data_IF_535662666007
#
_entry.id   IF_535662666007
#
_cell.length_a   1.000
_cell.length_b   1.000
_cell.length_c   1.000
_cell.angle_alpha   90.00
_cell.angle_beta   90.00
_cell.angle_gamma   90.00
#
_symmetry.space_group_name_H-M   'P 1'
#
loop_
_entity.id
_entity.type
_entity.pdbx_description
1 polymer ?
#
# COMPACT_ATOMS: atom_id res chain seq x y z
N UNK A 1 -5.86 -13.80 -10.43
CA UNK A 1 -4.93 -14.15 -9.26
C UNK A 1 -5.34 -14.03 -7.87
N UNK A 2 -5.55 -15.06 -6.64
CA UNK A 2 -6.33 -14.46 -5.81
C UNK A 2 -5.09 -13.80 -4.23
N UNK A 3 -5.18 -13.12 -4.38
CA UNK A 3 -4.36 -12.45 -2.74
C UNK A 3 -5.69 -12.48 -1.39
N UNK A 4 -4.29 -13.13 -0.73
CA UNK A 4 -5.15 -13.70 0.71
C UNK A 4 -3.88 -13.07 1.74
N UNK A 5 -4.15 -12.58 2.82
CA UNK A 5 -3.72 -11.69 3.97
C UNK A 5 -3.79 -13.06 4.87
N UNK A 6 -2.97 -13.66 5.90
CA UNK A 6 -3.75 -14.67 6.92
C UNK A 6 -4.70 -15.63 6.80
N UNK A 7 -4.32 -16.05 5.40
CA UNK A 7 -5.75 -17.06 4.79
C UNK A 7 -7.36 -16.49 4.66
N UNK A 8 -7.23 -15.46 4.65
CA UNK A 8 -8.21 -14.57 4.55
C UNK A 8 -7.91 -14.12 2.86
N UNK A 9 -9.02 -14.02 1.89
CA UNK A 9 -9.04 -13.42 0.55
C UNK A 9 -9.13 -11.99 0.67
N UNK A 10 -8.25 -10.91 0.34
CA UNK A 10 -8.36 -10.05 0.46
C UNK A 10 -9.31 -9.37 -1.39
N UNK A 11 -8.80 -10.09 -2.17
CA UNK A 11 -9.75 -9.57 -3.43
C UNK A 11 -8.73 -10.57 -4.70
N UNK A 12 -9.16 -10.56 -6.46
CA UNK A 12 -8.53 -10.51 -7.20
C UNK A 12 -7.79 -9.62 -7.94
N UNK A 13 -6.56 -9.90 -8.37
CA UNK A 13 -6.01 -8.98 -9.39
C UNK A 13 -5.52 -9.97 -10.47
N UNK A 14 -5.62 -9.25 -11.59
CA UNK A 14 -5.72 -8.93 -13.00
C UNK A 14 -4.04 -8.71 -13.32
N UNK A 15 -3.18 -9.87 -14.13
CA UNK A 15 -2.05 -9.51 -14.18
C UNK A 15 -1.84 -9.05 -15.68
N UNK A 16 -2.53 -8.70 -16.21
CA UNK A 16 -2.78 -7.91 -17.57
C UNK A 16 -2.26 -6.65 -16.91
N UNK A 17 -3.18 -6.15 -16.19
CA UNK A 17 -3.47 -4.86 -15.43
C UNK A 17 -2.42 -4.64 -14.94
N UNK A 18 -0.76 -5.25 -14.69
CA UNK A 18 0.55 -4.84 -14.50
C UNK A 18 1.18 -4.28 -15.12
N UNK A 19 1.43 -4.33 -16.66
CA UNK A 19 1.84 -3.88 -17.31
C UNK A 19 1.25 -2.83 -18.26
N UNK A 20 -0.05 -2.04 -17.68
CA UNK A 20 -0.90 -1.56 -18.41
C UNK A 20 -0.80 0.14 -18.09
N UNK A 21 -0.83 1.26 -18.81
CA UNK A 21 -1.49 2.75 -18.33
C UNK A 21 -2.69 2.75 -17.40
N UNK A 22 -3.40 1.97 -17.69
CA UNK A 22 -4.93 2.21 -17.19
C UNK A 22 -5.28 0.86 -16.20
N UNK A 23 -4.01 -0.17 -15.86
CA UNK A 23 -4.03 -1.17 -15.32
C UNK A 23 -4.42 -0.88 -13.82
N UNK A 24 -5.41 -1.34 -12.71
CA UNK A 24 -5.36 -1.82 -11.29
C UNK A 24 -6.17 -0.59 -11.15
N UNK A 25 -7.48 0.08 -11.91
CA UNK A 25 -8.08 1.13 -12.07
C UNK A 25 -7.33 2.54 -11.93
N UNK A 26 -6.35 2.54 -12.82
CA UNK A 26 -5.55 3.87 -12.81
C UNK A 26 -4.03 3.67 -11.42
N UNK A 27 -4.29 2.91 -10.83
CA UNK A 27 -3.34 2.76 -9.56
C UNK A 27 -3.84 2.81 -8.53
N UNK A 28 -5.55 3.24 -8.43
CA UNK A 28 -6.23 3.09 -7.32
C UNK A 28 -6.56 1.81 -6.76
N UNK A 29 -6.77 0.44 -7.73
CA UNK A 29 -6.64 -1.03 -6.95
C UNK A 29 -5.75 -0.97 -5.84
N UNK A 30 -5.83 -1.49 -4.84
CA UNK A 30 -4.92 -1.71 -3.54
C UNK A 30 -4.72 -2.68 -3.82
N UNK A 31 -5.73 -4.36 -3.77
CA UNK A 31 -5.10 -5.55 -4.25
C UNK A 31 -4.35 -5.81 -5.46
N UNK A 32 -4.53 -4.92 -6.57
CA UNK A 32 -4.13 -5.35 -7.96
C UNK A 32 -2.33 -4.73 -7.32
N UNK A 33 -2.22 -3.67 -7.11
CA UNK A 33 -0.85 -2.82 -6.40
C UNK A 33 0.07 -4.00 -5.73
N UNK A 34 -0.73 -4.65 -4.43
CA UNK A 34 -0.33 -5.04 -3.79
C UNK A 34 0.54 -6.41 -4.58
N UNK A 35 -0.79 -6.99 -5.33
CA UNK A 35 -0.19 -8.44 -5.98
C UNK A 35 0.98 -7.83 -6.68
N UNK A 36 1.16 -6.72 -7.49
CA UNK A 36 1.77 -6.18 -8.60
C UNK A 36 3.09 -6.65 -7.69
N UNK A 37 3.19 -5.20 -7.06
CA UNK A 37 4.34 -5.10 -6.28
C UNK A 37 4.85 -6.76 -4.99
N UNK A 38 4.39 -7.67 -5.00
CA UNK A 38 4.49 -8.61 -4.71
C UNK A 38 5.54 -9.54 -6.08
N UNK A 39 4.63 -9.39 -7.07
CA UNK A 39 5.59 -9.86 -8.25
C UNK A 39 7.00 -9.38 -8.47
N UNK A 40 6.77 -7.71 -8.63
CA UNK A 40 8.79 -7.07 -8.42
C UNK A 40 9.35 -8.04 -7.61
N UNK A 41 9.15 -7.71 -6.06
CA UNK A 41 9.66 -8.58 -5.29
C UNK A 41 10.22 -10.19 -5.91
N UNK A 42 9.52 -10.77 -6.33
CA UNK A 42 9.93 -12.20 -6.88
C UNK A 42 10.52 -12.12 -7.86
N UNK A 43 10.47 -11.15 -8.65
CA UNK A 43 11.30 -11.05 -10.15
C UNK A 43 12.55 -10.27 -9.55
N UNK A 44 13.08 -9.49 -8.30
CA UNK A 44 13.80 -9.41 -7.86
C UNK A 44 14.83 -10.21 -7.52
N UNK A 45 14.04 -10.96 -6.54
CA UNK A 45 14.96 -12.07 -5.73
C UNK A 45 15.57 -13.22 -6.58
N UNK A 46 15.26 -12.64 -8.02
CA UNK A 46 15.63 -13.71 -9.29
C UNK A 46 16.67 -13.27 -10.00
N UNK A 47 17.13 -12.42 -9.57
CA UNK A 47 18.45 -11.23 -9.85
C UNK A 47 17.47 -10.37 -10.64
N UNK A 48 16.35 -10.32 -11.16
CA UNK A 48 15.91 -9.18 -12.26
C UNK A 48 15.99 -7.61 -11.76
N UNK A 49 16.20 -6.58 -12.13
CA UNK A 49 16.27 -5.29 -12.36
C UNK A 49 14.52 -5.21 -13.04
N UNK A 50 13.80 -4.08 -11.93
CA UNK A 50 12.21 -3.80 -12.31
C UNK A 50 12.63 -2.40 -12.12
N UNK A 51 12.37 -2.16 -13.52
CA UNK A 51 11.51 -0.75 -13.64
C UNK A 51 10.31 -0.40 -13.52
N UNK A 52 10.23 0.55 -12.61
CA UNK A 52 8.51 1.25 -12.25
C UNK A 52 8.65 2.40 -13.11
N UNK A 53 7.74 3.15 -13.74
CA UNK A 53 7.10 3.97 -13.97
C UNK A 53 6.13 4.98 -13.25
N UNK A 54 5.91 5.98 -12.90
CA UNK A 54 5.03 6.51 -12.68
C UNK A 54 4.65 8.32 -13.49
N UNK A 55 3.80 7.75 -14.18
CA UNK A 55 3.49 9.49 -15.25
C UNK A 55 2.24 9.61 -14.48
N UNK A 56 0.90 8.63 -14.82
CA UNK A 56 -0.44 8.89 -14.04
C UNK A 56 -0.96 7.73 -13.37
N UNK A 57 -0.41 6.43 -13.88
CA UNK A 57 -0.66 5.56 -12.69
C UNK A 57 0.96 4.91 -12.27
N UNK A 58 1.15 3.65 -12.14
CA UNK A 58 2.14 3.09 -10.96
C UNK A 58 2.04 1.60 -12.60
N UNK A 59 3.11 1.15 -13.32
CA UNK A 59 2.93 0.46 -14.29
C UNK A 59 4.72 -0.33 -14.04
N UNK A 60 4.65 -1.84 -14.16
CA UNK A 60 5.83 -2.25 -14.58
C UNK A 60 6.26 -1.71 -16.19
N UNK A 61 7.41 -1.23 -16.52
CA UNK A 61 7.68 -0.67 -17.30
C UNK A 61 8.84 -1.30 -18.38
N UNK A 62 9.71 -2.14 -17.25
CA UNK A 62 10.82 -3.24 -18.20
C UNK A 62 11.46 -3.93 -17.26
N UNK A 63 11.96 -4.69 -17.67
CA UNK A 63 12.20 -5.98 -16.91
C UNK A 63 13.88 -6.69 -17.52
N UNK A 64 14.70 -6.53 -16.61
CA UNK A 64 16.29 -6.78 -17.48
C UNK A 64 16.78 -7.46 -16.62
N UNK A 65 18.08 -8.34 -16.99
CA UNK A 65 18.78 -9.37 -16.33
C UNK A 65 19.79 -9.37 -17.53
N UNK A 66 21.49 -9.64 -16.87
CA UNK A 66 22.50 -9.25 -18.07
C UNK A 66 22.14 -10.31 -18.92
N UNK A 67 22.18 -9.17 -20.08
CA UNK A 67 21.93 -9.81 -21.74
C UNK A 67 20.46 -9.96 -22.14
N UNK A 68 19.69 -9.94 -20.81
CA UNK A 68 18.53 -9.93 -21.58
C UNK A 68 17.63 -9.00 -21.15
N UNK A 69 16.87 -7.87 -22.21
CA UNK A 69 15.78 -7.01 -21.65
C UNK A 69 14.37 -7.12 -22.49
N UNK A 70 13.51 -7.03 -21.72
CA UNK A 70 12.12 -7.10 -21.97
C UNK A 70 11.32 -5.76 -22.31
N UNK A 71 10.69 -4.95 -22.51
CA UNK A 71 10.06 -3.66 -22.56
C UNK A 71 8.63 -4.39 -22.38
N UNK A 72 7.86 -3.79 -21.50
CA UNK A 72 7.03 -4.20 -20.64
C UNK A 72 5.22 -3.30 -21.40
N UNK A 73 6.01 -3.34 -22.34
CA UNK A 73 5.09 -1.90 -23.50
C UNK A 73 3.86 -2.18 -24.45
N UNK A 74 3.10 -2.32 -24.67
CA UNK A 74 1.88 -2.74 -25.27
C UNK A 74 0.28 -2.60 -25.15
N UNK A 75 -0.61 -2.94 -25.82
CA UNK A 75 -1.94 -2.56 -25.83
C UNK A 75 -2.17 -4.07 -25.23
N UNK A 76 -2.75 -3.52 -23.96
CA UNK A 76 -4.11 -5.00 -23.15
C UNK A 76 -3.95 -6.27 -23.66
N UNK A 77 -3.28 -7.21 -22.63
CA UNK A 77 -3.30 -8.54 -23.19
C UNK A 77 -2.04 -8.96 -23.99
N UNK A 78 -1.48 -7.86 -24.73
CA UNK A 78 -0.41 -7.96 -26.08
C UNK A 78 1.05 -8.22 -24.79
N UNK A 79 1.13 -7.72 -23.80
CA UNK A 79 2.43 -7.71 -22.94
C UNK A 79 2.50 -8.96 -22.76
N UNK A 80 1.72 -9.67 -22.09
CA UNK A 80 1.73 -11.06 -21.94
C UNK A 80 1.85 -12.29 -23.21
N UNK A 81 1.24 -11.92 -23.73
CA UNK A 81 1.47 -13.21 -25.09
C UNK A 81 2.56 -13.01 -25.98
N UNK A 82 3.43 -11.46 -25.73
CA UNK A 82 4.87 -11.49 -26.16
C UNK A 82 5.68 -11.85 -25.12
N UNK A 83 5.77 -12.13 -24.08
CA UNK A 83 6.51 -12.28 -23.05
C UNK A 83 7.23 -13.08 -22.65
N UNK A 84 8.34 -12.97 -22.78
CA UNK A 84 9.59 -14.11 -22.77
C UNK A 84 8.95 -15.25 -21.64
N UNK A 85 9.36 -16.65 -22.16
CA UNK A 85 8.70 -17.91 -21.82
C UNK A 85 9.08 -17.81 -20.44
N UNK A 86 10.38 -17.82 -19.71
CA UNK A 86 10.94 -17.54 -19.01
C UNK A 86 9.90 -16.44 -17.64
N UNK A 87 9.99 -15.54 -18.19
CA UNK A 87 8.98 -14.45 -17.52
C UNK A 87 7.63 -14.95 -17.55
N UNK A 88 7.30 -15.20 -18.62
CA UNK A 88 6.08 -15.64 -18.30
C UNK A 88 5.41 -16.60 -17.76
N UNK A 89 5.84 -17.74 -17.48
CA UNK A 89 6.29 -18.59 -16.30
C UNK A 89 5.97 -18.95 -15.03
N UNK A 90 6.90 -17.16 -14.27
CA UNK A 90 6.78 -16.97 -13.45
C UNK A 90 5.43 -15.97 -12.89
N UNK A 91 5.01 -15.54 -14.24
CA UNK A 91 3.40 -14.74 -13.90
C UNK A 91 2.60 -15.57 -14.07
N UNK A 92 2.60 -16.78 -14.66
CA UNK A 92 1.50 -17.74 -14.55
C UNK A 92 1.31 -18.69 -13.29
N UNK A 93 2.79 -18.77 -13.11
CA UNK A 93 3.06 -20.04 -11.50
C UNK A 93 2.39 -19.15 -10.50
N UNK A 94 2.48 -17.47 -10.35
CA UNK A 94 1.95 -16.59 -9.64
C UNK A 94 0.49 -16.44 -9.83
N UNK A 95 -0.02 -16.54 -10.68
CA UNK A 95 -1.81 -16.88 -10.92
C UNK A 95 -2.11 -17.67 -10.38
N UNK A 96 -1.78 -18.78 -10.46
CA UNK A 96 -1.95 -19.71 -10.30
C UNK A 96 -2.00 -20.07 -9.02
N UNK A 97 -0.88 -19.87 -8.20
CA UNK A 97 -0.72 -19.78 -6.86
C UNK A 97 -1.61 -19.12 -6.19
N UNK A 98 -1.73 -17.79 -6.13
CA UNK A 98 -2.03 -16.32 -5.94
C UNK A 98 -0.59 -16.05 -5.48
N UNK A 99 -1.21 -15.13 -4.88
CA UNK A 99 -0.23 -13.78 -3.08
C UNK A 99 -1.20 -14.65 -1.88
N UNK A 100 -0.03 -15.47 -1.32
CA UNK A 100 -0.19 -15.37 -0.02
C UNK A 100 0.62 -14.62 0.86
N UNK A 101 -0.05 -13.95 1.47
CA UNK A 101 0.54 -13.05 2.64
C UNK A 101 0.71 -13.26 3.98
N UNK A 102 1.64 -13.76 5.17
CA UNK A 102 1.58 -13.86 6.00
C UNK A 102 2.13 -12.52 6.90
N UNK A 103 1.59 -12.45 7.64
CA UNK A 103 1.86 -10.78 8.69
C UNK A 103 1.25 -11.03 10.21
N UNK A 104 2.21 -11.02 10.84
CA UNK A 104 2.59 -11.59 12.53
C UNK A 104 2.10 -9.63 13.13
N UNK A 105 1.74 -10.41 14.19
CA UNK A 105 0.73 -9.30 15.27
C UNK A 105 2.12 -8.21 15.47
N UNK A 106 2.47 -7.20 15.63
CA UNK A 106 3.51 -6.72 15.87
C UNK A 106 2.70 -4.98 16.81
N UNK A 107 1.90 -4.97 16.90
CA UNK A 107 1.16 -3.63 17.71
C UNK A 107 -0.47 -3.97 18.35
N UNK A 108 -0.60 -2.88 18.55
CA UNK A 108 -2.36 -2.99 19.15
C UNK A 108 -3.52 -2.30 18.15
N UNK A 109 -3.33 -2.02 17.16
CA UNK A 109 -4.14 -1.56 16.06
C UNK A 109 -4.77 -2.63 15.07
N UNK A 110 -6.08 -3.02 15.07
CA UNK A 110 -6.20 -4.50 14.42
C UNK A 110 -6.83 -4.19 13.40
N UNK A 111 -6.40 -4.67 12.48
CA UNK A 111 -6.75 -4.83 11.05
C UNK A 111 -8.04 -5.50 10.43
N UNK A 112 -9.21 -5.05 10.16
CA UNK A 112 -10.68 -5.98 9.87
C UNK A 112 -11.13 -6.34 8.26
N UNK A 113 -11.25 -7.00 7.84
CA UNK A 113 -11.95 -7.64 6.69
C UNK A 113 -13.24 -7.82 6.46
N UNK A 114 -14.39 -6.65 6.47
CA UNK A 114 -16.08 -7.47 6.62
C UNK A 114 -15.73 -8.11 8.06
N UNK A 115 -15.68 -7.41 8.64
CA UNK A 115 -15.90 -7.70 10.68
C UNK A 115 -15.06 -9.04 10.82
N UNK A 116 -14.31 -9.72 10.23
CA UNK A 116 -13.20 -10.27 10.27
C UNK A 116 -11.82 -10.03 10.83
N UNK A 117 -11.26 -9.80 11.75
CA UNK A 117 -9.85 -9.70 12.21
C UNK A 117 -8.84 -10.48 11.19
N UNK A 118 -7.83 -9.59 10.70
CA UNK A 118 -6.62 -10.30 9.60
C UNK A 118 -5.70 -10.27 10.83
N UNK A 119 -4.76 -9.15 11.18
CA UNK A 119 -3.86 -9.36 12.15
C UNK A 119 -3.93 -7.96 13.32
N UNK A 120 -2.99 -7.83 13.77
CA UNK A 120 -3.17 -6.62 14.41
C UNK A 120 -1.38 -5.67 14.19
N UNK A 121 -1.52 -4.17 14.17
CA UNK A 121 -0.16 -4.30 13.88
C UNK A 121 0.22 -3.02 14.51
N UNK A 122 1.00 -1.91 14.25
CA UNK A 122 1.62 -0.96 14.88
C UNK A 122 1.87 0.33 13.64
N UNK A 123 0.78 0.91 13.51
CA UNK A 123 0.93 2.14 12.53
C UNK A 123 1.95 3.41 12.73
N UNK A 124 2.53 3.70 13.98
CA UNK A 124 3.50 4.43 14.52
C UNK A 124 4.71 4.45 13.92
N UNK A 125 5.00 2.92 14.20
CA UNK A 125 6.25 2.84 13.53
C UNK A 125 6.87 2.75 12.27
N UNK A 126 5.76 1.93 11.15
CA UNK A 126 6.02 2.41 10.10
C UNK A 126 5.58 3.91 9.18
N UNK A 127 4.53 4.81 10.01
CA UNK A 127 4.40 5.92 9.60
C UNK A 127 5.57 6.92 10.00
N UNK A 128 6.22 6.72 11.20
CA UNK A 128 7.41 7.00 11.38
C UNK A 128 8.94 6.75 10.21
N UNK A 129 8.64 5.71 9.62
CA UNK A 129 9.48 5.31 8.76
C UNK A 129 9.41 5.75 7.41
N UNK A 130 7.70 5.67 7.24
CA UNK A 130 7.93 6.54 5.67
C UNK A 130 8.14 7.68 5.80
N UNK A 131 7.47 9.00 7.11
CA UNK A 131 8.31 9.98 7.21
C UNK A 131 9.69 10.02 6.91
N UNK A 132 10.50 9.54 7.94
CA UNK A 132 11.85 9.54 7.70
C UNK A 132 12.68 9.07 6.44
N UNK A 133 12.19 7.90 5.17
CA UNK A 133 12.33 7.54 4.35
C UNK A 133 12.21 8.55 3.05
N UNK A 134 11.06 9.19 3.28
CA UNK A 134 10.61 10.41 2.34
C UNK A 134 9.50 11.83 2.51
N UNK A 135 10.24 11.99 3.36
CA UNK A 135 9.89 13.48 4.09
C UNK A 135 9.84 14.35 3.46
N UNK A 136 10.86 14.67 2.33
CA UNK A 136 11.09 15.52 1.41
C UNK A 136 10.53 15.39 -0.11
N UNK A 137 9.74 14.03 -0.35
CA UNK A 137 9.59 13.48 -1.33
C UNK A 137 7.74 13.52 -1.15
N UNK A 138 7.57 13.42 -2.27
CA UNK A 138 5.87 13.64 -2.87
C UNK A 138 5.93 11.97 -2.34
N UNK A 139 4.80 12.22 -1.30
CA UNK A 139 4.29 10.45 -0.87
C UNK A 139 3.40 9.83 -2.08
N UNK A 140 3.79 8.80 -2.60
CA UNK A 140 3.25 8.18 -3.85
C UNK A 140 3.00 6.56 -3.01
N UNK A 141 2.08 6.19 -4.22
CA UNK A 141 1.98 4.24 -4.14
C UNK A 141 3.20 4.03 -4.56
N UNK A 142 4.50 4.45 -4.86
CA UNK A 142 5.23 3.37 -5.27
C UNK A 142 6.19 2.81 -3.99
N UNK A 143 5.58 3.78 -2.90
CA UNK A 143 6.03 3.15 -1.53
C UNK A 143 5.74 1.68 -1.29
N UNK A 144 4.52 1.48 -1.88
CA UNK A 144 3.96 -0.04 -2.12
C UNK A 144 5.13 -0.98 -2.71
N UNK A 145 5.89 -0.58 -3.23
CA UNK A 145 6.91 -1.35 -4.26
C UNK A 145 8.43 -1.01 -3.23
N UNK A 146 8.66 -0.67 -2.03
CA UNK A 146 9.61 -0.30 -1.56
C UNK A 146 10.51 -2.48 -0.83
N UNK A 147 11.21 -2.44 -1.14
CA UNK A 147 11.95 -3.87 -0.97
C UNK A 147 12.01 -4.53 0.71
N UNK A 148 11.89 -2.93 1.21
CA UNK A 148 12.15 -3.24 2.85
C UNK A 148 10.98 -3.45 3.86
N UNK A 149 9.33 -3.33 3.06
CA UNK A 149 8.49 -3.36 3.22
C UNK A 149 7.75 -4.43 2.96
N UNK A 150 6.81 -4.65 3.39
CA UNK A 150 5.53 -5.81 3.27
C UNK A 150 4.86 -4.53 1.99
N UNK A 151 4.27 -5.08 1.37
CA UNK A 151 3.52 -4.79 -0.02
C UNK A 151 2.27 -4.04 0.19
N UNK A 152 1.28 -5.17 1.37
CA UNK A 152 0.18 -4.35 2.08
C UNK A 152 0.18 -3.28 3.47
N UNK A 153 0.78 -3.90 4.31
CA UNK A 153 1.65 -2.72 5.21
C UNK A 153 1.99 -1.53 4.73
N UNK A 154 2.42 -1.25 3.81
CA UNK A 154 2.78 -0.24 2.99
C UNK A 154 2.01 0.50 2.37
N UNK A 155 0.68 -0.34 1.48
CA UNK A 155 -0.23 0.55 1.44
C UNK A 155 -1.51 1.08 1.95
N UNK A 156 -1.60 0.27 3.86
CA UNK A 156 -2.15 0.31 4.48
C UNK A 156 -1.38 1.87 5.15
N UNK A 157 -0.34 1.80 5.70
CA UNK A 157 -0.25 3.07 5.67
C UNK A 157 -0.11 3.81 4.62
N UNK A 158 0.17 3.68 3.89
CA UNK A 158 -0.17 4.97 2.25
C UNK A 158 -1.88 5.81 2.77
N UNK A 159 -2.64 4.74 2.69
CA UNK A 159 -3.72 4.88 2.85
C UNK A 159 -4.38 5.85 4.40
N UNK A 160 -3.50 5.15 5.68
CA UNK A 160 -3.89 5.68 6.65
C UNK A 160 -3.00 7.12 6.68
N UNK A 161 -2.17 7.50 5.87
CA UNK A 161 -1.41 8.75 5.88
C UNK A 161 -2.18 10.07 5.39
N UNK A 162 -2.61 9.66 4.30
CA UNK A 162 -4.07 10.23 3.53
C UNK A 162 -4.77 10.88 4.51
N UNK A 163 -5.81 9.84 5.19
CA UNK A 163 -6.80 9.87 5.79
C UNK A 163 -6.34 10.82 7.16
N UNK A 164 -5.21 10.81 7.43
CA UNK A 164 -4.19 11.65 8.89
C UNK A 164 -4.39 13.01 8.45
N UNK A 165 -3.96 12.97 7.31
CA UNK A 165 -3.13 14.67 6.62
C UNK A 165 -4.45 15.37 6.75
N UNK A 166 -5.46 14.80 5.95
CA UNK A 166 -7.29 15.08 6.11
C UNK A 166 -7.96 15.57 6.95
N UNK A 167 -7.80 14.73 8.27
CA UNK A 167 -8.05 14.92 9.41
C UNK A 167 -7.62 16.15 10.16
N UNK A 168 -6.45 15.97 9.74
CA UNK A 168 -5.50 17.40 11.04
C UNK A 168 -5.62 18.81 9.67
N UNK A 169 -5.89 18.03 8.64
CA UNK A 169 -6.33 19.77 7.75
C UNK A 169 -4.60 20.54 7.40
N UNK A 170 -3.48 19.60 7.62
CA UNK A 170 -2.18 19.94 7.07
C UNK A 170 -1.43 19.18 7.49
N UNK A 171 -0.70 19.02 5.98
CA UNK A 171 1.03 17.73 5.79
C UNK A 171 1.12 17.56 7.44
N UNK A 172 1.46 16.34 7.47
CA UNK A 172 1.89 15.40 8.75
C UNK A 172 3.41 16.11 8.93
N UNK A 173 4.08 16.25 7.61
CA UNK A 173 5.41 16.17 7.58
C UNK A 173 5.71 17.85 7.94
N UNK A 174 4.72 18.85 7.69
CA UNK A 174 4.65 20.20 7.64
C UNK A 174 4.60 20.77 9.90
N UNK A 175 4.91 19.60 10.25
CA UNK A 175 4.81 19.57 11.91
C UNK A 175 6.25 19.52 12.81
N UNK A 176 6.21 19.97 13.19
CA UNK A 176 7.74 19.49 13.98
C UNK A 176 7.77 18.21 14.93
N UNK A 177 8.92 17.57 15.08
CA UNK A 177 9.11 16.27 15.29
C UNK A 177 7.85 15.79 16.64
N UNK A 178 8.70 16.80 17.40
CA UNK A 178 7.87 16.36 18.68
C UNK A 178 5.90 16.73 18.92
N UNK A 179 5.69 17.73 17.79
CA UNK A 179 4.39 17.14 17.68
C UNK A 179 3.51 16.34 17.20
N UNK A 180 4.83 16.01 15.62
CA UNK A 180 4.33 14.28 14.91
C UNK A 180 4.73 13.27 15.85
N UNK A 181 4.90 13.03 16.77
CA UNK A 181 5.01 11.95 17.69
C UNK A 181 3.92 11.68 18.56
N UNK A 182 3.50 12.68 19.52
CA UNK A 182 2.23 13.02 20.24
C UNK A 182 1.09 12.71 19.70
N UNK A 183 1.40 13.47 18.53
CA UNK A 183 -0.15 13.39 17.43
C UNK A 183 -0.07 11.70 17.18
N UNK A 184 1.14 11.29 16.90
CA UNK A 184 0.97 9.40 16.45
C UNK A 184 0.46 8.93 17.30
N UNK A 185 1.21 9.23 18.60
CA UNK A 185 0.55 8.59 20.26
C UNK A 185 -1.34 8.48 19.82
N UNK A 186 -1.50 9.70 19.93
CA UNK A 186 -3.45 10.00 19.83
C UNK A 186 -3.53 9.24 18.96
N UNK A 187 -3.13 8.83 17.48
CA UNK A 187 -4.00 8.21 16.65
C UNK A 187 -3.89 6.91 16.29
N UNK A 188 -2.63 6.05 17.18
CA UNK A 188 -2.58 4.81 17.21
C UNK A 188 -3.53 4.20 18.59
N UNK A 189 -3.63 4.99 19.28
CA UNK A 189 -4.96 4.99 20.61
C UNK A 189 -6.76 4.80 19.83
N UNK A 190 -6.36 5.86 18.71
CA UNK A 190 -7.96 5.91 18.28
C UNK A 190 -7.75 4.63 17.33
N UNK A 191 -6.63 4.25 16.59
CA UNK A 191 -6.55 2.73 15.79
C UNK A 191 -7.08 2.01 16.57
N UNK A 192 -6.22 2.07 17.67
CA UNK A 192 -6.58 0.37 18.69
C UNK A 192 -7.87 -0.02 19.53
N UNK A 193 -8.59 1.17 19.10
CA UNK A 193 -9.99 1.37 20.21
C UNK A 193 -11.13 0.85 19.09
N UNK A 194 -10.62 1.39 17.89
CA UNK A 194 -11.81 1.42 16.35
C UNK A 194 -11.57 0.30 15.66
N UNK A 195 -10.19 0.11 15.24
CA UNK A 195 -9.56 -0.87 14.39
C UNK A 195 -9.74 0.05 12.81
N UNK A 196 -8.93 -0.54 11.72
CA UNK A 196 -9.13 -0.44 10.69
C UNK A 196 -10.10 -1.37 9.77
N UNK A 197 -11.35 -0.79 9.04
CA UNK A 197 -11.84 -1.91 9.08
C UNK A 197 -11.94 -1.68 7.13
N UNK A 198 -11.49 -2.72 6.69
CA UNK A 198 -11.86 -2.77 5.26
C UNK A 198 -12.86 -3.45 5.06
N UNK A 199 -13.30 -2.83 3.77
CA UNK A 199 -14.46 -3.46 2.42
C UNK A 199 -13.69 -3.38 1.13
N UNK A 200 -14.37 -4.68 0.46
CA UNK A 200 -13.69 -4.89 -0.61
C UNK A 200 -14.96 -4.09 -1.37
N UNK A 201 -13.84 -3.15 -2.29
CA UNK A 201 -14.67 -2.43 -3.65
C UNK A 201 -14.01 -2.55 -4.76
N UNK A 202 -15.07 -2.52 -5.59
CA UNK A 202 -15.05 -2.46 -7.04
C UNK A 202 -13.82 -1.74 -7.98
N UNK A 203 -13.85 -0.50 -7.74
CA UNK A 203 -12.59 0.18 -8.08
C UNK A 203 -11.27 0.16 -7.30
N UNK A 204 -11.47 0.43 -5.87
CA UNK A 204 -9.89 0.69 -5.38
C UNK A 204 -9.59 -0.76 -4.92
N UNK A 205 -10.20 -1.83 -4.43
CA UNK A 205 -10.16 -3.48 -4.15
C UNK A 205 -10.43 -3.21 -3.06
N UNK A 206 -9.79 -2.20 -1.93
CA UNK A 206 -9.79 -2.04 -1.00
C UNK A 206 -10.26 -1.08 -0.34
N UNK A 207 -11.03 -0.67 0.39
CA UNK A 207 -11.85 0.66 1.15
C UNK A 207 -11.64 0.73 2.78
N UNK A 208 -11.33 1.60 3.29
CA UNK A 208 -11.07 2.06 4.22
C UNK A 208 -12.99 2.13 4.78
N UNK A 209 -13.29 1.21 5.13
CA UNK A 209 -15.18 1.75 5.49
C UNK A 209 -15.59 2.52 6.48
N UNK A 210 -14.83 2.81 7.86
CA UNK A 210 -14.45 3.53 9.06
C UNK A 210 -13.45 4.94 8.97
N UNK A 211 -13.61 5.23 7.53
CA UNK A 211 -12.75 6.18 7.50
C UNK A 211 -12.96 7.77 7.87
N UNK A 212 -14.30 8.00 7.45
CA UNK A 212 -15.00 9.08 8.19
C UNK A 212 -15.15 8.92 9.64
N UNK A 213 -15.58 8.36 10.09
CA UNK A 213 -15.25 8.55 11.72
C UNK A 213 -14.04 8.69 12.35
N UNK A 214 -12.75 8.10 11.64
CA UNK A 214 -11.68 7.72 12.59
C UNK A 214 -11.46 9.67 11.86
N UNK A 215 -11.45 9.86 10.45
CA UNK A 215 -11.05 11.49 10.39
C UNK A 215 -11.77 12.10 11.44
N UNK A 216 -12.96 12.09 11.53
CA UNK A 216 -13.85 13.07 12.96
C UNK A 216 -12.64 13.01 13.81
N UNK A 217 -12.30 11.82 14.59
CA UNK A 217 -11.72 12.02 15.73
C UNK A 217 -10.59 12.34 15.41
N UNK A 218 -9.18 12.15 14.79
CA UNK A 218 -8.48 12.38 14.43
C UNK A 218 -8.46 14.36 14.60
N UNK A 219 -9.36 14.47 13.55
CA UNK A 219 -9.93 16.03 13.86
C UNK A 219 -10.07 16.96 15.46
N UNK A 220 -10.81 15.68 15.60
CA UNK A 220 -11.19 16.48 17.73
C UNK A 220 -9.77 16.22 18.13
N UNK A 221 -8.53 15.48 18.20
CA UNK A 221 -7.39 14.79 18.79
C UNK A 221 -6.56 16.02 18.29
N UNK A 222 -6.42 16.56 16.70
CA UNK A 222 -5.46 17.81 16.28
C UNK A 222 -5.93 18.77 16.87
N UNK A 223 -7.78 19.37 17.24
CA UNK A 223 -7.69 20.44 17.68
C UNK A 223 -7.97 20.66 19.39
N UNK A 224 -7.60 19.93 19.48
CA UNK A 224 -7.68 19.64 21.29
C UNK A 224 -5.53 19.68 21.31
N UNK A 225 -4.77 19.63 20.67
CA UNK A 225 -3.53 19.91 20.50
C UNK A 225 -3.09 20.82 20.01
N UNK A 226 -3.58 21.66 19.00
CA UNK A 226 -3.48 22.92 18.53
C UNK A 226 -3.79 23.93 19.82
N UNK A 227 -5.08 23.55 20.71
CA UNK A 227 -5.28 24.62 21.62
C UNK A 227 -4.24 24.81 23.08
N UNK A 228 -3.70 23.22 23.10
CA UNK A 228 -2.31 23.19 23.86
C UNK A 228 -1.26 24.02 23.40
N UNK A 229 -0.53 23.96 22.34
CA UNK A 229 0.19 24.51 21.46
C UNK A 229 0.36 26.16 21.81
N UNK A 230 -0.65 26.77 21.97
CA UNK A 230 -1.54 28.05 21.74
C UNK A 230 -1.10 28.97 23.16
N UNK A 231 -1.39 27.72 24.20
CA UNK A 231 -1.20 28.31 25.91
C UNK A 231 -0.06 28.25 25.90
N UNK A 232 1.42 27.53 25.98
CA UNK A 232 2.10 27.43 26.07
C UNK A 232 2.97 28.63 25.06
#
# INVERSE_FOLDING_TARGET
MEVRVNNVVLGHAVADDFFNKYGNCDGDNVVGLVAEAHLVKRLRSMGYEVMLVLSHNLEIRSIKRQGFSYDCVGEYGKVLEKMPAELKAVVEEMCEKGVDIEIEDDGDVPIYLEGRMLFKTSFKRTLLKLIADYGDKYLSRLIIFNSELEPLLAALSYESVLMLEYGCGVPIRGLPSSSVETLLDGIEKILASKGLRLERDFFDGLKISNESELIKDIHGLWRAQEGKDRLD
#
